data_IF_668288801954
#
_entry.id   IF_668288801954
#
_cell.length_a   1.000
_cell.length_b   1.000
_cell.length_c   1.000
_cell.angle_alpha   90.00
_cell.angle_beta   90.00
_cell.angle_gamma   90.00
#
_symmetry.space_group_name_H-M   'P 1'
#
loop_
_entity.id
_entity.type
_entity.pdbx_description
1 polymer ?
#
# COMPACT_ATOMS: atom_id res chain seq x y z
N UNK A 1 15.69 5.41 -3.09
CA UNK A 1 14.82 5.08 -3.73
C UNK A 1 13.55 5.00 -5.05
N UNK A 2 13.02 4.39 -6.20
CA UNK A 2 11.83 4.90 -6.52
C UNK A 2 10.99 4.06 -6.22
N UNK A 3 9.98 4.67 -5.52
CA UNK A 3 8.46 3.63 -5.16
C UNK A 3 7.52 3.68 -6.66
N UNK A 4 7.54 2.62 -7.43
CA UNK A 4 6.07 2.41 -8.21
C UNK A 4 5.04 1.80 -7.61
N UNK A 5 3.88 2.73 -7.21
CA UNK A 5 2.55 2.14 -6.83
C UNK A 5 1.49 2.50 -7.95
N UNK A 6 0.75 1.16 -7.75
CA UNK A 6 -0.46 1.03 -8.44
C UNK A 6 -1.51 2.16 -7.99
N UNK A 7 -1.94 2.47 -6.94
CA UNK A 7 -2.80 2.93 -6.61
C UNK A 7 -2.44 3.16 -4.79
N UNK A 8 -3.63 4.31 -4.15
CA UNK A 8 -3.67 4.93 -3.12
C UNK A 8 -4.98 5.20 -2.95
N UNK A 9 -5.79 4.70 -1.60
CA UNK A 9 -6.88 5.22 -2.01
C UNK A 9 -7.46 5.02 0.16
N UNK A 10 -8.13 6.00 0.77
CA UNK A 10 -8.88 5.61 1.79
C UNK A 10 -10.20 4.92 1.81
N UNK A 11 -10.08 4.30 2.57
CA UNK A 11 -10.78 3.10 3.10
C UNK A 11 -11.26 2.21 4.13
N UNK A 12 -11.77 1.35 4.75
CA UNK A 12 -11.62 0.72 5.84
C UNK A 12 -11.15 -0.73 5.26
N UNK A 13 -10.08 -1.11 6.51
CA UNK A 13 -9.80 -2.74 6.19
C UNK A 13 -10.63 -3.29 6.71
N UNK A 14 -10.40 -4.22 5.12
CA UNK A 14 -11.17 -5.30 4.89
C UNK A 14 -11.02 -6.68 5.67
N UNK A 15 -10.06 -6.78 6.04
CA UNK A 15 -8.99 -8.03 6.49
C UNK A 15 -8.22 -8.19 7.84
N UNK A 16 -8.49 -9.73 7.97
CA UNK A 16 -8.03 -9.66 9.31
C UNK A 16 -8.44 -9.21 10.62
N UNK A 17 -7.26 -9.17 11.92
CA UNK A 17 -7.78 -8.62 13.32
C UNK A 17 -7.93 -7.09 12.69
N UNK A 18 -7.68 -6.28 11.92
CA UNK A 18 -8.39 -4.84 11.72
C UNK A 18 -9.10 -4.41 11.19
N UNK A 19 -10.16 -5.58 10.78
CA UNK A 19 -11.14 -5.09 9.60
C UNK A 19 -11.74 -3.87 10.49
N UNK A 20 -12.72 -3.11 9.74
CA UNK A 20 -13.27 -2.06 9.82
C UNK A 20 -12.74 -0.66 9.94
N UNK A 21 -11.37 -1.71 10.65
CA UNK A 21 -10.50 0.37 10.56
C UNK A 21 -10.04 1.22 9.68
N UNK A 22 -10.20 2.64 9.48
CA UNK A 22 -9.68 3.37 9.16
C UNK A 22 -8.35 3.30 8.40
N UNK A 23 -8.02 3.06 6.93
CA UNK A 23 -6.41 3.31 6.51
C UNK A 23 -6.92 3.54 5.41
N UNK A 24 -5.46 4.56 4.59
CA UNK A 24 -5.04 4.40 3.66
C UNK A 24 -4.38 3.31 2.86
N UNK A 25 -4.83 2.77 1.94
CA UNK A 25 -4.26 1.64 1.48
C UNK A 25 -3.08 2.17 0.20
N UNK A 26 -1.48 1.85 0.35
CA UNK A 26 -0.93 1.95 -0.46
C UNK A 26 -0.63 0.76 -1.30
N UNK A 27 -0.68 0.24 -2.20
CA UNK A 27 -0.40 -1.07 -3.57
C UNK A 27 0.45 -0.45 -4.08
N UNK A 28 1.77 -0.96 -3.80
CA UNK A 28 2.80 -0.85 -4.77
C UNK A 28 2.34 -1.75 -6.25
N UNK A 29 3.54 -1.76 -6.93
CA UNK A 29 3.38 -2.29 -8.16
C UNK A 29 4.43 -3.62 -8.37
N UNK A 30 3.66 -4.87 -8.77
CA UNK A 30 5.17 -6.21 -8.69
C UNK A 30 4.34 -7.07 -7.60
N UNK A 31 4.85 -8.27 -7.87
CA UNK A 31 4.98 -9.33 -7.08
C UNK A 31 6.23 -10.47 -7.29
N UNK A 32 6.59 -11.27 -6.61
CA UNK A 32 7.86 -11.93 -7.02
C UNK A 32 7.18 -13.01 -7.13
N UNK A 33 6.02 -13.44 -6.75
CA UNK A 33 5.41 -15.01 -6.94
C UNK A 33 4.30 -14.85 -8.00
N UNK A 34 3.94 -14.17 -9.17
CA UNK A 34 3.37 -14.22 -10.04
C UNK A 34 3.57 -12.57 -10.69
N UNK A 35 3.94 -12.18 -12.10
CA UNK A 35 4.09 -11.34 -13.09
C UNK A 35 2.85 -10.38 -12.73
N UNK A 36 1.42 -11.00 -12.49
CA UNK A 36 0.51 -10.06 -12.88
C UNK A 36 -0.21 -9.77 -14.06
N UNK A 37 0.10 -10.71 -15.18
CA UNK A 37 -0.25 -11.33 -16.55
C UNK A 37 -1.30 -11.99 -15.96
N UNK A 38 -1.96 -12.34 -16.97
CA UNK A 38 -3.21 -13.01 -17.03
C UNK A 38 -2.44 -14.74 -17.82
N UNK A 39 -1.79 -14.38 -19.09
CA UNK A 39 -1.40 -15.44 -19.83
C UNK A 39 0.21 -16.67 -19.00
N UNK A 40 0.87 -15.62 -17.69
CA UNK A 40 1.41 -16.43 -16.93
C UNK A 40 1.12 -17.01 -15.40
N UNK A 41 -0.46 -17.00 -15.42
CA UNK A 41 -1.05 -17.19 -14.00
C UNK A 41 -1.27 -19.15 -13.58
N UNK A 42 -1.21 -19.43 -14.79
CA UNK A 42 -1.46 -20.69 -14.95
C UNK A 42 0.15 -21.55 -14.52
N UNK A 43 1.13 -20.75 -14.76
CA UNK A 43 2.31 -21.40 -14.57
C UNK A 43 3.30 -20.79 -12.91
N UNK A 44 2.80 -19.68 -12.43
CA UNK A 44 2.94 -18.80 -11.54
C UNK A 44 3.06 -19.89 -10.26
N UNK A 45 3.81 -18.94 -9.40
CA UNK A 45 3.78 -19.77 -8.22
C UNK A 45 2.66 -18.83 -7.02
N UNK A 46 2.40 -18.12 -7.27
CA UNK A 46 0.79 -18.03 -6.87
C UNK A 46 -0.32 -17.66 -8.00
N UNK A 47 -1.27 -18.32 -8.06
CA UNK A 47 -2.25 -18.32 -9.39
C UNK A 47 -3.48 -18.13 -9.09
N UNK A 48 -4.00 -17.87 -7.65
CA UNK A 48 -5.43 -17.49 -7.35
C UNK A 48 -5.53 -15.59 -6.60
N UNK A 49 -4.58 -14.61 -6.76
CA UNK A 49 -4.38 -13.53 -6.78
C UNK A 49 -5.86 -12.67 -7.86
N UNK A 50 -6.52 -12.11 -6.83
CA UNK A 50 -7.41 -11.59 -6.77
C UNK A 50 -7.47 -10.15 -7.50
N UNK A 51 -6.12 -9.55 -7.26
CA UNK A 51 -6.04 -8.26 -7.25
C UNK A 51 -5.06 -7.96 -8.50
N UNK A 52 -5.23 -6.45 -8.86
CA UNK A 52 -4.09 -6.04 -10.10
C UNK A 52 -3.45 -5.37 -9.40
N UNK A 53 -2.48 -5.15 -9.72
CA UNK A 53 -1.09 -4.63 -9.33
C UNK A 53 -0.13 -4.42 -10.29
N UNK A 54 -0.75 -3.95 -11.69
CA UNK A 54 0.33 -3.95 -12.97
C UNK A 54 0.55 -2.79 -13.06
N UNK A 55 1.52 -2.07 -13.28
CA UNK A 55 1.71 -0.20 -13.24
C UNK A 55 1.57 0.39 -12.05
N UNK A 56 1.45 0.95 -13.03
CA UNK A 56 1.15 2.62 -11.56
C UNK A 56 -0.15 3.72 -12.18
N UNK A 57 -1.07 3.19 -12.86
CA UNK A 57 -2.24 3.77 -13.82
C UNK A 57 -3.28 3.57 -12.87
N UNK A 58 -3.15 3.50 -11.51
CA UNK A 58 -4.75 3.60 -10.66
C UNK A 58 -4.90 5.02 -9.67
N UNK A 59 -5.80 4.84 -8.84
CA UNK A 59 -6.07 6.36 -8.34
C UNK A 59 -4.66 6.24 -6.98
N UNK A 60 -4.14 7.82 -7.64
CA UNK A 60 -3.17 8.48 -6.82
C UNK A 60 -1.70 7.44 -7.29
N UNK A 61 -1.95 6.93 -8.08
CA UNK A 61 -0.59 5.69 -8.53
C UNK A 61 0.39 6.35 -9.13
N UNK A 62 1.62 6.28 -9.17
CA UNK A 62 2.51 6.68 -9.93
C UNK A 62 4.04 6.17 -9.48
N UNK A 63 4.82 6.97 -9.94
CA UNK A 63 6.40 6.90 -9.34
C UNK A 63 7.11 8.10 -8.44
N UNK A 64 7.05 7.83 -7.75
CA UNK A 64 7.39 8.36 -6.07
C UNK A 64 9.19 8.30 -6.51
N UNK A 65 10.14 9.45 -6.94
CA UNK A 65 11.19 9.53 -6.12
C UNK A 65 11.56 9.10 -4.88
N UNK A 66 10.88 9.86 -3.97
CA UNK A 66 11.36 9.77 -2.58
C UNK A 66 10.35 9.26 -1.68
N UNK A 67 10.61 8.73 -0.46
CA UNK A 67 9.80 8.26 0.93
C UNK A 67 9.40 9.34 1.03
N UNK A 68 9.52 10.95 1.12
CA UNK A 68 8.63 11.75 1.52
C UNK A 68 7.99 12.33 0.60
N UNK A 69 7.71 12.12 -0.43
CA UNK A 69 6.96 12.34 -1.18
C UNK A 69 5.83 11.26 -1.32
N UNK A 70 6.60 10.16 -1.57
CA UNK A 70 5.20 9.05 -1.09
C UNK A 70 4.49 9.15 0.20
N UNK A 71 4.95 9.65 1.04
CA UNK A 71 4.65 9.57 2.47
C UNK A 71 3.13 10.71 2.39
N UNK A 72 4.00 12.03 1.69
CA UNK A 72 3.01 13.40 1.33
C UNK A 72 2.08 13.05 0.67
N UNK A 73 1.72 12.06 -0.69
CA UNK A 73 1.11 11.74 -1.49
C UNK A 73 -0.48 10.84 -0.74
N UNK A 74 0.50 9.76 0.34
CA UNK A 74 -0.17 9.08 1.25
C UNK A 74 -1.04 9.92 2.48
N UNK A 75 -0.52 10.84 2.96
CA UNK A 75 -1.26 12.19 3.74
C UNK A 75 -2.08 12.47 3.30
N UNK A 76 -2.47 13.16 2.21
CA UNK A 76 -2.93 13.47 1.58
C UNK A 76 -4.60 12.86 1.16
N UNK A 77 -4.60 11.17 1.16
CA UNK A 77 -5.60 10.53 1.34
C UNK A 77 -6.83 10.39 2.65
N UNK A 78 -5.64 11.11 3.40
CA UNK A 78 -6.05 10.92 5.07
C UNK A 78 -7.42 11.93 5.13
N UNK A 79 -9.04 11.91 5.34
CA UNK A 79 -10.07 12.56 5.20
C UNK A 79 -9.65 13.83 6.36
N UNK A 80 -9.06 15.03 6.15
CA UNK A 80 -9.29 15.94 7.88
C UNK A 80 -10.15 16.76 7.90
N UNK A 81 -11.14 17.06 6.95
CA UNK A 81 -12.66 17.55 7.65
C UNK A 81 -13.59 16.48 8.20
N UNK A 82 -13.52 15.34 8.29
CA UNK A 82 -14.37 14.51 9.03
C UNK A 82 -13.52 13.87 10.13
N UNK A 83 -12.35 14.63 10.52
CA UNK A 83 -11.82 14.33 11.94
C UNK A 83 -12.93 14.24 13.09
N UNK A 84 -13.75 15.07 13.09
CA UNK A 84 -14.73 14.74 13.86
C UNK A 84 -15.75 13.71 13.92
N UNK A 85 -15.50 12.76 12.59
CA UNK A 85 -16.82 11.65 12.42
C UNK A 85 -15.48 10.55 13.17
N UNK A 86 -14.73 10.63 12.73
CA UNK A 86 -13.46 9.75 13.23
C UNK A 86 -12.33 9.80 14.52
N UNK A 87 -12.69 10.92 15.04
CA UNK A 87 -12.36 11.40 16.78
C UNK A 87 -10.74 11.17 16.51
N UNK A 88 -10.04 10.72 17.58
CA UNK A 88 -9.05 11.05 18.10
C UNK A 88 -7.87 9.96 17.15
N UNK A 89 -8.86 9.37 15.99
CA UNK A 89 -8.20 7.70 15.48
C UNK A 89 -6.67 8.29 14.37
N UNK A 90 -5.83 7.28 15.20
CA UNK A 90 -4.59 7.39 14.74
C UNK A 90 -4.62 7.03 13.54
N UNK A 91 -3.85 7.93 12.45
CA UNK A 91 -3.55 7.44 10.91
C UNK A 91 -2.62 6.66 11.08
N UNK A 92 -3.48 5.81 9.60
CA UNK A 92 -3.15 4.19 10.01
C UNK A 92 -3.00 3.92 8.09
N UNK A 93 -2.09 3.08 7.42
CA UNK A 93 -1.16 2.71 6.15
C UNK A 93 -1.23 1.36 5.84
N UNK A 94 -2.10 0.88 5.04
CA UNK A 94 -1.62 -0.58 4.89
C UNK A 94 -0.67 -0.81 3.50
N UNK A 95 0.15 -1.42 3.85
CA UNK A 95 0.80 -1.29 2.34
C UNK A 95 0.85 -2.05 2.21
N UNK A 96 0.35 -2.91 0.72
CA UNK A 96 0.47 -3.65 -0.02
C UNK A 96 0.67 -4.06 -1.27
N UNK A 97 0.44 -4.88 -2.38
CA UNK A 97 0.77 -5.11 -3.35
C UNK A 97 1.94 -5.18 -4.29
N UNK A 98 2.06 -6.02 -5.29
CA UNK A 98 2.07 -6.80 -5.41
C UNK A 98 2.50 -7.69 -4.49
N UNK A 99 3.82 -7.65 -4.04
CA UNK A 99 4.85 -7.80 -2.80
C UNK A 99 4.94 -6.44 -2.39
N UNK A 100 5.17 -5.65 -1.06
CA UNK A 100 5.00 -4.47 -0.45
C UNK A 100 6.54 -4.68 -0.34
N UNK A 101 7.37 -6.05 0.10
CA UNK A 101 8.55 -6.10 1.01
C UNK A 101 9.83 -5.59 -0.30
N UNK A 102 9.11 -5.86 -1.82
CA UNK A 102 10.18 -5.55 -2.99
C UNK A 102 10.54 -3.82 -3.13
N UNK A 103 10.01 -3.01 -2.42
CA UNK A 103 9.79 -1.93 -2.78
C UNK A 103 9.49 -1.35 -0.87
N UNK A 104 9.03 -1.80 -0.04
CA UNK A 104 8.58 -0.98 1.20
C UNK A 104 10.27 -0.91 1.67
N UNK A 105 10.81 0.41 2.19
CA UNK A 105 11.91 0.53 2.92
C UNK A 105 12.39 1.33 4.17
N UNK A 106 13.03 1.39 4.87
CA UNK A 106 13.57 2.21 6.12
C UNK A 106 13.30 3.88 6.39
N UNK A 107 13.58 4.25 4.77
CA UNK A 107 13.35 5.48 4.64
C UNK A 107 12.14 5.79 5.03
N UNK A 108 10.96 5.23 4.00
CA UNK A 108 9.51 5.35 3.97
C UNK A 108 8.55 5.13 5.00
N UNK A 109 9.39 3.90 5.76
CA UNK A 109 8.78 3.67 7.42
C UNK A 109 8.97 5.07 8.33
N UNK A 110 10.05 5.44 8.34
CA UNK A 110 10.44 6.84 8.50
C UNK A 110 9.28 7.69 7.99
N UNK A 111 9.34 8.42 7.09
CA UNK A 111 8.46 9.00 6.19
C UNK A 111 6.86 9.12 6.68
N UNK A 112 6.61 7.80 7.23
CA UNK A 112 5.35 7.10 7.75
C UNK A 112 4.85 7.78 9.01
N UNK A 113 5.98 7.36 9.90
CA UNK A 113 6.33 7.67 11.19
C UNK A 113 6.20 8.92 11.46
N UNK A 114 6.90 10.17 10.55
CA UNK A 114 6.88 11.45 10.67
C UNK A 114 5.32 12.37 10.43
N UNK A 115 5.09 11.58 9.65
CA UNK A 115 3.19 11.74 8.95
C UNK A 115 2.74 11.85 9.86
N UNK A 116 2.95 10.86 11.55
CA UNK A 116 1.80 10.05 12.52
C UNK A 116 0.84 9.04 11.99
N UNK A 117 1.47 8.02 11.28
CA UNK A 117 0.73 6.54 10.77
C UNK A 117 1.49 5.84 11.76
N UNK A 118 0.53 4.86 11.89
CA UNK A 118 0.31 3.86 12.24
C UNK A 118 0.59 2.90 10.63
N UNK A 119 1.21 1.77 10.89
CA UNK A 119 1.48 0.90 9.13
C UNK A 119 1.59 -0.50 9.62
N UNK A 120 0.59 -1.07 8.44
CA UNK A 120 0.32 -2.29 8.47
C UNK A 120 1.29 -2.81 7.53
N UNK A 121 1.76 -4.42 7.28
CA UNK A 121 2.41 -4.81 6.07
C UNK A 121 1.25 -6.24 5.35
N UNK A 122 0.73 -5.89 4.32
CA UNK A 122 0.29 -7.63 3.86
C UNK A 122 1.21 -8.15 2.88
N UNK A 123 1.97 -9.16 3.69
CA UNK A 123 3.27 -9.72 2.89
C UNK A 123 2.77 -11.14 2.61
N UNK A 124 3.42 -11.61 1.31
CA UNK A 124 3.30 -13.03 1.51
C UNK A 124 4.36 -13.84 1.80
N UNK A 125 5.49 -12.83 2.65
CA UNK A 125 6.61 -13.92 3.68
C UNK A 125 7.58 -14.40 3.39
N UNK A 126 7.56 -14.37 1.70
CA UNK A 126 8.31 -15.10 1.32
C UNK A 126 10.42 -14.15 0.87
N UNK A 127 9.98 -12.52 1.55
CA UNK A 127 11.26 -11.66 1.87
C UNK A 127 11.83 -11.27 2.89
N UNK A 128 12.73 -11.04 3.39
CA UNK A 128 13.92 -10.82 4.56
C UNK A 128 14.35 -9.82 4.73
#
# INVERSE_FOLDING_TARGET
MMYSVKEIFFTLQGEGKQSGRPAVFCRFSGCNLWSGREQDRASAICRFCDTDFVGTDGQGGGKFPTAVELAAEIDSHWPRETATAYGDAVKYVVCTGGEPLLQLDAPLIRAFHDYGFEIAVETNGTLA
#
